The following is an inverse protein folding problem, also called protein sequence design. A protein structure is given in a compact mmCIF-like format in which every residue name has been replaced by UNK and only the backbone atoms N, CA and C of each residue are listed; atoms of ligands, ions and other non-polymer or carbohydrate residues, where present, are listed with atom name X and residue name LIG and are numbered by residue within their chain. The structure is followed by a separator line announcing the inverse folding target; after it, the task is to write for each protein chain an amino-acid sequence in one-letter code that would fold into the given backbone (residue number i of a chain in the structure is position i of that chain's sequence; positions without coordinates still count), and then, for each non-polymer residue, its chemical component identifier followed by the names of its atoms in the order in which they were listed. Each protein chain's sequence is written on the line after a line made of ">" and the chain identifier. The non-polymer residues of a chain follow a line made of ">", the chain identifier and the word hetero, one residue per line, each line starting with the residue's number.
data_IF_934599646716
#
_entry.id   IF_934599646716
#
_cell.length_a   1.000
_cell.length_b   1.000
_cell.length_c   1.000
_cell.angle_alpha   90.00
_cell.angle_beta   90.00
_cell.angle_gamma   90.00
#
_symmetry.space_group_name_H-M   'P 1'
#
loop_
_entity.id
_entity.type
_entity.pdbx_description
1 polymer ?
#
# COMPACT_ATOMS: atom_id res chain seq x y z
N UNK A 1 -18.32 1.55 -10.30
CA UNK A 1 -16.68 1.59 -9.96
C UNK A 1 -16.39 -0.11 -9.13
N UNK A 2 -15.28 -0.71 -10.03
CA UNK A 2 -14.60 -1.47 -9.66
C UNK A 2 -14.41 -1.81 -8.09
N UNK A 3 -14.90 -2.55 -7.29
CA UNK A 3 -14.18 -2.49 -6.00
C UNK A 3 -12.40 -3.42 -5.98
N UNK A 4 -12.94 -4.76 -6.90
CA UNK A 4 -11.71 -5.50 -7.50
C UNK A 4 -10.67 -5.49 -8.23
N UNK A 5 -9.58 -5.84 -8.00
CA UNK A 5 -8.27 -4.75 -9.09
C UNK A 5 -7.04 -6.36 -8.84
N UNK A 6 -6.49 -6.59 -9.68
CA UNK A 6 -5.90 -7.93 -9.90
C UNK A 6 -6.39 -9.69 -10.37
N UNK A 7 -5.70 -10.51 -9.95
CA UNK A 7 -4.93 -10.78 -9.30
C UNK A 7 -3.31 -10.09 -9.67
N UNK A 8 -2.85 -9.66 -8.73
CA UNK A 8 -1.45 -8.92 -8.87
C UNK A 8 -0.50 -9.64 -7.99
N UNK A 9 0.84 -10.13 -9.24
CA UNK A 9 1.82 -11.08 -8.59
C UNK A 9 2.72 -10.21 -7.77
N UNK A 10 2.40 -10.36 -6.33
CA UNK A 10 3.03 -9.66 -4.97
C UNK A 10 4.66 -9.97 -5.01
N UNK A 11 5.37 -8.97 -5.42
CA UNK A 11 6.58 -9.51 -5.00
C UNK A 11 6.86 -10.36 -3.72
N UNK A 12 5.96 -10.18 -2.62
CA UNK A 12 6.22 -10.26 -1.52
C UNK A 12 5.50 -11.43 -0.78
N UNK A 13 4.22 -11.60 -1.52
CA UNK A 13 2.85 -11.97 -0.96
C UNK A 13 2.22 -12.98 -2.06
N UNK A 14 2.96 -13.17 -3.03
CA UNK A 14 2.42 -14.44 -3.84
C UNK A 14 1.22 -13.55 -4.94
N UNK A 15 0.68 -14.37 -5.04
CA UNK A 15 -0.54 -13.90 -5.79
C UNK A 15 -1.66 -13.25 -5.39
N UNK A 16 -2.03 -11.70 -5.36
CA UNK A 16 -2.69 -11.23 -4.80
C UNK A 16 -3.92 -10.28 -5.22
N UNK A 17 -5.28 -10.53 -4.73
CA UNK A 17 -6.24 -9.98 -5.29
C UNK A 17 -6.57 -8.76 -4.51
N UNK A 18 -6.63 -7.42 -4.90
CA UNK A 18 -7.02 -6.30 -4.06
C UNK A 18 -8.22 -5.95 -3.66
N UNK A 19 -8.69 -5.78 -2.80
CA UNK A 19 -9.83 -5.11 -2.51
C UNK A 19 -9.58 -3.91 -2.16
N UNK A 20 -9.99 -2.60 -3.00
CA UNK A 20 -10.20 -1.18 -2.76
C UNK A 20 -11.38 -0.90 -1.96
N UNK A 21 -11.34 0.14 -1.01
CA UNK A 21 -12.58 -0.56 0.20
C UNK A 21 -12.90 1.52 -0.11
N UNK A 22 -12.29 2.11 -0.70
CA UNK A 22 -12.94 3.28 -1.04
C UNK A 22 -12.87 3.73 -2.65
N UNK A 23 -13.18 2.91 -3.79
CA UNK A 23 -12.76 3.20 -4.79
C UNK A 23 -13.27 4.66 -5.79
N UNK A 24 -14.57 5.15 -5.01
CA UNK A 24 -14.93 6.35 -5.64
C UNK A 24 -14.10 7.50 -5.33
N UNK A 25 -13.53 7.60 -4.37
CA UNK A 25 -12.32 9.04 -4.16
C UNK A 25 -11.13 8.83 -3.28
N UNK A 26 -10.34 9.48 -3.12
CA UNK A 26 -9.44 9.44 -1.20
C UNK A 26 -9.48 9.65 -0.21
N UNK A 27 -9.88 8.54 0.78
CA UNK A 27 -10.73 9.25 1.86
C UNK A 27 -9.53 8.51 2.63
N UNK A 28 -8.71 9.36 3.05
CA UNK A 28 -7.49 8.82 4.15
C UNK A 28 -7.18 10.10 5.16
N UNK A 29 -7.22 9.27 6.31
CA UNK A 29 -6.81 10.23 7.31
C UNK A 29 -5.04 10.75 7.01
N UNK A 30 -4.54 10.20 6.23
CA UNK A 30 -2.94 10.82 6.07
C UNK A 30 -2.90 11.49 4.43
N UNK A 31 -1.82 12.38 4.48
CA UNK A 31 -1.41 12.77 3.20
C UNK A 31 -0.35 12.57 2.70
N UNK A 32 0.32 11.25 2.82
CA UNK A 32 1.75 11.22 2.81
C UNK A 32 1.81 11.76 1.45
N UNK A 33 3.65 12.23 1.70
CA UNK A 33 4.45 12.75 0.69
C UNK A 33 4.41 11.51 -0.60
N UNK A 34 4.91 10.78 -0.23
CA UNK A 34 4.98 9.45 -1.02
C UNK A 34 4.19 9.04 -2.12
N UNK A 35 2.34 9.33 -1.74
CA UNK A 35 1.48 8.75 -1.64
C UNK A 35 1.24 8.67 -3.63
N UNK A 36 1.19 7.48 -4.42
CA UNK A 36 0.42 7.39 -5.74
C UNK A 36 -0.76 8.07 -5.99
N UNK A 37 -1.19 8.26 -5.37
CA UNK A 37 -2.43 8.94 -5.28
C UNK A 37 -2.45 10.19 -5.06
N UNK A 38 -3.18 10.79 -5.94
CA UNK A 38 -3.29 12.40 -6.02
C UNK A 38 -3.89 12.98 -4.47
N UNK A 39 -3.13 14.32 -4.60
CA UNK A 39 -3.73 14.48 -3.46
C UNK A 39 -4.74 14.90 -2.78
N UNK A 40 -5.34 15.13 -1.58
CA UNK A 40 -6.59 15.44 -1.04
C UNK A 40 -6.46 15.86 0.20
N UNK A 41 -7.38 16.62 1.09
CA UNK A 41 -7.73 16.54 2.34
C UNK A 41 -7.87 15.42 2.56
N UNK A 42 -7.23 15.73 4.20
CA UNK A 42 -7.06 14.44 4.90
C UNK A 42 -8.67 14.14 5.40
N UNK A 43 -9.17 13.18 5.68
CA UNK A 43 -10.82 13.06 6.51
C UNK A 43 -10.33 12.08 7.40
N UNK A 44 -10.91 11.94 8.99
CA UNK A 44 -10.89 10.82 10.07
C UNK A 44 -12.36 9.48 9.92
N UNK A 45 -12.74 9.69 8.55
CA UNK A 45 -13.76 8.60 8.16
C UNK A 45 -14.24 8.54 6.55
N UNK A 46 -14.91 7.44 5.96
CA UNK A 46 -15.07 7.24 4.50
C UNK A 46 -16.73 8.24 4.68
N UNK A 47 -16.79 8.87 3.81
CA UNK A 47 -18.47 9.50 3.29
C UNK A 47 -18.81 8.37 2.68
N UNK A 48 -18.22 7.87 1.42
CA UNK A 48 -18.43 7.41 0.31
C UNK A 48 -18.77 6.18 0.80
N UNK A 49 -19.14 4.88 0.92
CA UNK A 49 -19.03 3.61 1.43
C UNK A 49 -19.57 3.19 0.57
N UNK A 50 -18.94 1.59 0.35
CA UNK A 50 -19.19 0.91 -0.72
C UNK A 50 -20.04 -0.58 -0.01
N UNK A 51 -21.23 -0.76 -0.43
CA UNK A 51 -21.95 -1.85 0.47
C UNK A 51 -20.80 -3.11 0.19
N UNK A 52 -21.01 -3.62 1.59
CA UNK A 52 -20.59 -5.04 1.74
C UNK A 52 -20.80 -6.28 0.79
N UNK A 53 -22.19 -6.48 0.44
CA UNK A 53 -23.06 -7.35 -0.37
C UNK A 53 -21.89 -6.83 -1.94
N UNK A 54 -21.95 -5.62 -2.15
CA UNK A 54 -21.44 -5.11 -3.54
C UNK A 54 -19.97 -5.70 -3.95
N UNK A 55 -18.90 -5.27 -2.79
CA UNK A 55 -17.72 -6.36 -2.67
C UNK A 55 -17.77 -7.67 -2.53
N UNK A 56 -18.46 -8.33 -1.74
CA UNK A 56 -18.39 -9.80 -2.04
C UNK A 56 -19.04 -10.52 -2.90
N UNK A 57 -20.21 -9.50 -3.63
CA UNK A 57 -20.34 -10.56 -4.99
C UNK A 57 -19.09 -9.96 -6.15
N UNK A 58 -18.57 -8.75 -6.30
CA UNK A 58 -17.44 -9.08 -6.83
C UNK A 58 -16.45 -9.59 -6.38
N UNK A 59 -16.09 -10.07 -5.40
CA UNK A 59 -15.12 -10.85 -4.70
C UNK A 59 -15.16 -12.64 -5.33
N UNK A 60 -16.17 -12.69 -5.13
CA UNK A 60 -16.75 -14.29 -5.59
C UNK A 60 -16.57 -14.31 -7.00
N UNK A 61 -16.63 -13.47 -8.28
CA UNK A 61 -16.49 -13.45 -9.29
C UNK A 61 -14.87 -13.58 -9.75
N UNK A 62 -13.62 -13.05 -8.96
CA UNK A 62 -12.91 -12.76 -9.25
C UNK A 62 -11.64 -14.14 -8.34
N UNK A 63 -12.19 -14.52 -7.14
CA UNK A 63 -11.59 -15.22 -6.22
C UNK A 63 -11.78 -16.81 -6.94
N UNK A 64 -10.29 -17.46 -7.12
CA UNK A 64 -9.71 -19.03 -7.73
C UNK A 64 -8.74 -19.04 -6.92
N UNK A 65 -8.73 -20.68 -6.90
CA UNK A 65 -7.64 -21.11 -5.97
C UNK A 65 -6.24 -20.76 -6.62
N UNK A 66 -5.74 -20.01 -7.23
CA UNK A 66 -4.53 -19.40 -7.79
C UNK A 66 -3.98 -18.43 -6.95
N UNK A 67 -5.00 -17.83 -6.07
CA UNK A 67 -5.27 -16.37 -5.25
C UNK A 67 -4.39 -17.25 -3.93
N UNK A 68 -3.58 -16.12 -3.99
CA UNK A 68 -2.73 -16.62 -2.21
C UNK A 68 -3.22 -15.87 -0.94
N UNK A 69 -3.41 -14.94 -1.84
CA UNK A 69 -4.28 -13.37 -1.14
C UNK A 69 -4.79 -12.96 -1.20
N UNK A 70 -6.02 -12.26 -0.18
CA UNK A 70 -7.01 -10.98 -0.96
C UNK A 70 -6.51 -10.09 0.46
N UNK A 71 -6.34 -9.04 -0.38
CA UNK A 71 -5.39 -7.74 0.22
C UNK A 71 -6.38 -7.08 0.32
N UNK A 72 -7.14 -6.33 1.32
CA UNK A 72 -8.11 -5.33 1.81
C UNK A 72 -6.96 -3.77 1.68
N UNK A 73 -7.29 -2.95 0.74
CA UNK A 73 -6.56 -1.28 0.75
C UNK A 73 -7.76 -0.27 0.77
N UNK A 74 -7.57 0.70 0.04
CA UNK A 74 -7.88 1.45 -0.27
C UNK A 74 -7.51 2.79 -1.03
N UNK A 75 -8.05 3.48 -1.90
CA UNK A 75 -7.89 5.06 -2.13
C UNK A 75 -8.24 5.32 -0.79
N UNK A 76 -6.86 5.60 -0.12
CA UNK A 76 -6.75 5.75 1.38
C UNK A 76 -6.62 5.24 2.20
N UNK A 77 -7.13 5.06 3.21
CA UNK A 77 -6.98 4.26 4.60
C UNK A 77 -8.04 3.05 4.60
N UNK A 78 -7.75 1.47 4.68
CA UNK A 78 -9.02 1.03 4.45
C UNK A 78 -9.80 0.68 6.52
N UNK A 79 -8.71 1.38 6.62
CA UNK A 79 -9.09 1.13 8.29
C UNK A 79 -10.43 2.23 8.80
N UNK A 80 -10.53 2.94 7.61
CA UNK A 80 -11.96 4.06 8.06
C UNK A 80 -12.71 3.48 7.31
N UNK A 81 -13.06 2.29 6.83
CA UNK A 81 -14.29 1.57 6.24
C UNK A 81 -15.25 0.98 7.27
N UNK A 82 -16.64 1.78 7.42
CA UNK A 82 -17.33 1.46 8.49
C UNK A 82 -17.83 -0.12 9.24
N UNK A 83 -17.61 -0.73 7.59
CA UNK A 83 -18.31 -1.90 7.45
C UNK A 83 -17.07 -3.10 8.17
N UNK A 84 -15.65 -3.09 7.54
CA UNK A 84 -14.63 -3.32 7.83
C UNK A 84 -15.19 -4.77 8.56
N UNK A 85 -15.04 -5.21 9.88
CA UNK A 85 -16.05 -5.92 10.78
C UNK A 85 -16.39 -7.34 9.85
N UNK A 86 -18.13 -6.64 9.51
CA UNK A 86 -18.76 -7.41 8.71
C UNK A 86 -17.72 -7.79 7.42
N UNK A 87 -17.31 -6.95 6.87
CA UNK A 87 -16.71 -7.40 5.50
C UNK A 87 -15.63 -8.46 5.58
N UNK A 88 -15.09 -8.12 6.99
CA UNK A 88 -13.88 -9.64 7.65
C UNK A 88 -14.63 -10.95 7.41
N UNK A 89 -15.68 -10.68 8.19
CA UNK A 89 -16.61 -12.41 8.55
C UNK A 89 -17.23 -12.80 7.05
N UNK A 90 -17.54 -11.61 6.09
CA UNK A 90 -18.32 -12.18 5.06
C UNK A 90 -17.39 -12.93 4.04
N UNK A 91 -15.69 -12.13 4.61
CA UNK A 91 -14.93 -12.62 3.65
C UNK A 91 -13.92 -14.36 3.66
N UNK A 92 -14.03 -14.45 5.22
CA UNK A 92 -13.93 -15.54 5.77
C UNK A 92 -14.69 -16.45 5.61
N UNK A 93 -16.25 -16.54 4.87
CA UNK A 93 -16.95 -17.83 4.54
C UNK A 93 -16.66 -18.05 3.21
N UNK A 94 -16.25 -17.45 1.92
CA UNK A 94 -15.56 -17.31 0.97
C UNK A 94 -14.23 -17.92 0.72
N UNK A 95 -13.31 -17.13 1.36
CA UNK A 95 -11.77 -17.36 1.19
C UNK A 95 -11.27 -18.78 0.97
N UNK A 96 -11.79 -19.62 1.62
CA UNK A 96 -11.45 -21.34 1.87
C UNK A 96 -9.50 -20.74 2.42
N UNK A 97 -9.07 -21.24 1.60
CA UNK A 97 -7.45 -21.83 2.10
C UNK A 97 -6.82 -20.41 1.68
N UNK A 98 -7.57 -19.44 0.99
CA UNK A 98 -6.78 -18.36 0.45
C UNK A 98 -6.41 -16.93 1.96
N UNK A 99 -5.52 -16.52 2.28
CA UNK A 99 -5.25 -15.60 2.92
C UNK A 99 -5.71 -14.36 2.84
N UNK A 100 -5.96 -13.49 3.89
CA UNK A 100 -6.16 -12.11 3.92
C UNK A 100 -5.48 -11.88 4.30
N UNK A 101 -5.05 -10.31 3.96
CA UNK A 101 -4.04 -9.39 4.25
C UNK A 101 -4.75 -7.61 4.65
N UNK A 102 -4.00 -6.91 5.42
CA UNK A 102 -5.02 -5.80 5.36
C UNK A 102 -3.30 -4.45 5.02
N UNK A 103 -2.98 -3.62 4.16
CA UNK A 103 -2.46 -2.28 4.42
C UNK A 103 -2.72 -1.74 5.07
N UNK A 104 -2.11 -1.06 6.08
CA UNK A 104 -2.71 0.18 6.85
C UNK A 104 -1.57 1.07 7.33
N UNK A 105 -2.29 2.63 7.34
CA UNK A 105 -1.04 3.22 8.10
C UNK A 105 -1.47 3.34 9.66
N UNK A 106 -1.34 2.51 10.10
CA UNK A 106 -1.66 2.19 11.70
C UNK A 106 -2.67 3.02 12.63
N UNK A 107 -2.55 4.22 11.86
CA UNK A 107 -2.93 5.28 13.02
C UNK A 107 -4.55 4.80 13.70
N UNK A 108 -5.20 3.88 13.09
CA UNK A 108 -6.44 3.51 14.05
C UNK A 108 -6.50 2.55 14.79
N UNK A 109 -5.17 2.10 14.76
CA UNK A 109 -4.85 0.96 15.61
C UNK A 109 -4.98 1.78 16.94
N UNK A 110 -5.37 2.48 17.64
CA UNK A 110 -5.64 3.41 18.98
C UNK A 110 -6.56 3.30 19.29
N UNK A 111 -7.83 2.80 18.15
CA UNK A 111 -9.18 2.41 18.16
C UNK A 111 -9.48 1.25 18.56
N UNK A 112 -9.72 0.69 20.37
CA UNK A 112 -9.57 -0.87 20.53
C UNK A 112 -10.96 -1.97 19.34
N UNK A 113 -11.32 -1.20 19.11
CA UNK A 113 -12.71 -1.76 18.01
C UNK A 113 -11.27 -2.34 17.04
N UNK A 114 -10.78 -1.52 16.03
CA UNK A 114 -9.84 -1.64 14.84
C UNK A 114 -8.66 -2.64 15.36
N UNK A 115 -8.36 -1.95 16.51
CA UNK A 115 -7.45 -3.32 17.21
C UNK A 115 -7.81 -4.51 17.33
N UNK A 116 -8.81 -4.82 17.92
CA UNK A 116 -9.33 -6.20 18.12
C UNK A 116 -10.03 -6.88 16.59
N UNK A 117 -10.23 -5.79 15.85
CA UNK A 117 -10.68 -6.44 14.29
C UNK A 117 -9.43 -6.86 13.58
N UNK A 118 -8.93 -5.96 13.44
CA UNK A 118 -7.22 -6.47 13.00
C UNK A 118 -6.68 -7.83 13.46
N UNK A 119 -6.73 -8.36 14.72
CA UNK A 119 -6.28 -9.38 15.12
C UNK A 119 -7.12 -11.02 14.53
N UNK A 120 -8.54 -10.82 14.13
CA UNK A 120 -8.93 -11.55 13.00
C UNK A 120 -8.54 -12.31 12.01
N UNK A 121 -7.46 -11.01 10.70
CA UNK A 121 -6.41 -11.41 9.69
C UNK A 121 -5.69 -12.40 10.04
N UNK A 122 -5.25 -13.02 8.69
CA UNK A 122 -4.11 -13.84 8.43
C UNK A 122 -2.69 -13.29 8.50
N UNK A 123 -3.05 -11.76 8.22
CA UNK A 123 -2.02 -11.08 7.67
C UNK A 123 -2.08 -9.88 8.09
N UNK A 124 -1.41 -8.85 8.60
CA UNK A 124 -1.55 -7.59 8.96
C UNK A 124 -0.06 -6.65 8.74
N UNK A 125 -0.44 -5.92 7.84
CA UNK A 125 1.11 -4.57 7.10
C UNK A 125 0.50 -3.66 7.65
N UNK A 126 1.39 -3.23 8.45
CA UNK A 126 1.38 -1.69 9.58
C UNK A 126 2.57 -0.73 8.79
N UNK A 127 2.21 0.29 8.11
CA UNK A 127 3.73 1.68 8.04
C UNK A 127 3.72 2.44 9.37
N UNK A 128 4.96 2.15 9.43
CA UNK A 128 5.85 2.97 10.95
C UNK A 128 6.93 3.91 10.17
N UNK A 129 6.71 4.75 9.06
CA UNK A 129 7.64 5.77 8.74
C UNK A 129 8.21 6.68 8.99
N UNK A 130 8.23 7.16 10.29
CA UNK A 130 8.46 8.30 11.15
C UNK A 130 8.10 7.44 12.91
N UNK A 131 8.93 7.95 13.59
CA UNK A 131 8.64 7.48 15.00
C UNK A 131 8.78 9.05 15.65
N UNK A 132 9.52 10.11 15.36
CA UNK A 132 9.51 11.58 15.75
C UNK A 132 8.52 12.12 14.87
N UNK A 133 8.24 12.96 16.19
CA UNK A 133 6.54 13.62 15.66
C UNK A 133 6.66 14.89 14.17
N UNK A 134 7.37 15.50 14.62
CA UNK A 134 7.92 16.63 13.68
C UNK A 134 8.37 15.56 11.89
N UNK A 135 8.97 14.37 11.82
CA UNK A 135 8.85 13.96 10.89
C UNK A 135 8.03 13.34 10.11
N UNK A 136 6.92 12.58 11.17
CA UNK A 136 5.63 12.01 11.32
C UNK A 136 5.07 13.08 10.42
N UNK A 137 4.98 14.16 10.47
CA UNK A 137 3.86 15.44 10.17
C UNK A 137 4.40 15.90 8.77
N UNK A 138 5.67 16.02 8.62
CA UNK A 138 6.14 15.84 7.50
C UNK A 138 5.88 15.16 6.37
N UNK A 139 6.23 13.89 6.54
CA UNK A 139 6.47 12.91 5.76
C UNK A 139 4.75 12.33 5.53
N UNK A 140 3.88 11.67 6.36
CA UNK A 140 2.71 11.21 7.00
C UNK A 140 1.68 12.36 6.32
N UNK A 141 1.80 13.15 6.89
CA UNK A 141 0.80 14.65 6.83
C UNK A 141 -0.59 14.22 7.63
N UNK A 142 -0.58 13.78 8.85
CA UNK A 142 -1.54 13.11 9.26
C UNK A 142 -3.02 13.69 9.59
N UNK A 143 -4.17 13.47 9.69
CA UNK A 143 -5.22 14.20 10.32
C UNK A 143 -4.88 15.01 11.71
N UNK A 144 -6.11 16.18 12.03
CA UNK A 144 -5.61 16.47 13.24
C UNK A 144 -5.75 15.41 14.18
N UNK A 145 -5.21 15.63 15.41
CA UNK A 145 -4.95 14.80 16.69
C UNK A 145 -4.50 13.54 16.33
N UNK A 146 -4.03 12.86 15.55
CA UNK A 146 -3.44 12.12 15.44
C UNK A 146 -2.22 11.93 15.70
N UNK A 147 -1.46 11.14 17.03
CA UNK A 147 -0.17 11.25 17.83
C UNK A 147 0.13 10.16 17.36
N UNK A 148 1.84 10.45 16.98
CA UNK A 148 2.72 9.24 16.59
C UNK A 148 3.17 8.43 18.09
N UNK A 149 3.37 8.69 19.18
CA UNK A 149 3.25 8.05 20.23
C UNK A 149 2.48 7.25 20.97
N UNK A 150 1.17 7.38 20.31
CA UNK A 150 0.39 6.27 20.69
C UNK A 150 -0.11 5.48 19.67
N UNK A 151 0.21 5.49 18.33
CA UNK A 151 0.49 4.80 17.28
C UNK A 151 1.71 3.84 17.51
N UNK A 152 3.30 4.31 17.60
CA UNK A 152 4.16 3.58 18.39
C UNK A 152 3.55 2.40 19.43
N UNK A 153 3.11 2.46 20.49
CA UNK A 153 2.49 2.24 21.39
C UNK A 153 1.76 0.97 21.20
N UNK A 154 0.95 1.45 20.50
CA UNK A 154 -0.38 0.37 20.08
C UNK A 154 0.54 -0.59 18.77
N UNK A 155 1.11 -0.22 17.92
CA UNK A 155 1.96 -1.06 17.07
C UNK A 155 2.84 -1.80 18.14
N UNK A 156 3.25 -1.78 19.60
CA UNK A 156 4.36 -2.49 19.85
C UNK A 156 3.11 -3.43 20.82
N UNK A 157 2.15 -2.71 21.69
CA UNK A 157 1.10 -4.08 22.14
C UNK A 157 0.60 -4.64 20.90
N UNK A 158 -0.31 -4.34 20.24
CA UNK A 158 -0.59 -5.19 18.66
C UNK A 158 0.49 -6.44 18.45
N UNK A 159 1.93 -6.30 18.31
CA UNK A 159 2.71 -7.47 18.01
C UNK A 159 2.96 -7.97 18.82
N UNK A 160 2.85 -8.33 20.29
CA UNK A 160 2.88 -9.05 21.00
C UNK A 160 1.81 -9.80 21.28
N UNK A 161 0.24 -9.97 21.05
CA UNK A 161 -0.84 -10.60 21.21
C UNK A 161 -1.24 -10.93 19.85
N UNK A 162 -0.36 -10.25 18.21
CA UNK A 162 -1.42 -10.79 17.28
C UNK A 162 -0.51 -12.44 17.16
N UNK A 163 -1.01 -13.02 16.48
CA UNK A 163 -0.98 -14.49 16.24
C UNK A 163 -0.81 -14.84 14.65
N UNK A 164 -1.37 -13.95 13.51
CA UNK A 164 -0.70 -14.02 12.16
C UNK A 164 0.48 -13.18 12.18
N UNK A 165 0.82 -13.65 10.35
CA UNK A 165 1.63 -12.54 10.13
C UNK A 165 2.17 -11.26 9.67
N UNK A 166 3.25 -10.40 10.77
CA UNK A 166 3.37 -9.27 10.96
C UNK A 166 3.99 -8.57 10.22
N UNK A 167 3.62 -7.43 9.58
CA UNK A 167 4.95 -7.33 8.49
C UNK A 167 4.71 -5.76 8.97
N UNK A 168 5.83 -5.27 8.98
CA UNK A 168 6.36 -3.61 9.49
C UNK A 168 7.22 -3.23 8.22
N UNK A 169 6.18 -1.86 7.71
CA UNK A 169 6.61 -1.18 6.52
C UNK A 169 7.29 -0.19 6.99
N UNK A 170 8.25 0.48 5.96
CA UNK A 170 8.90 2.08 6.30
C UNK A 170 9.29 2.21 4.75
N UNK A 171 8.98 3.28 4.34
CA UNK A 171 9.18 3.82 3.48
C UNK A 171 10.54 5.36 3.16
N UNK A 172 11.19 5.22 2.84
CA UNK A 172 11.98 6.01 3.20
C UNK A 172 12.29 6.98 1.94
N UNK A 173 12.42 8.69 2.54
CA UNK A 173 12.22 9.62 1.75
C UNK A 173 13.57 10.54 1.69
N UNK A 174 13.82 10.93 1.14
CA UNK A 174 15.31 11.55 0.54
C UNK A 174 15.58 12.32 1.81
N UNK A 175 16.01 12.90 2.78
CA UNK A 175 16.09 14.44 3.10
C UNK A 175 15.60 14.24 5.10
N UNK A 176 14.21 13.76 4.74
CA UNK A 176 13.26 13.49 5.67
C UNK A 176 13.76 12.27 6.61
N UNK A 177 13.24 10.83 6.66
CA UNK A 177 12.92 10.08 7.34
C UNK A 177 14.42 9.16 7.19
N UNK A 178 15.55 9.46 6.59
CA UNK A 178 16.93 8.91 5.93
C UNK A 178 18.03 9.05 7.14
N UNK A 179 17.98 10.11 7.88
CA UNK A 179 18.99 10.45 8.49
C UNK A 179 19.71 9.50 10.16
N UNK A 180 20.44 9.55 10.22
CA UNK A 180 21.39 8.30 11.12
C UNK A 180 20.59 8.74 12.40
N UNK A 181 19.89 9.71 13.15
CA UNK A 181 18.94 9.65 14.34
C UNK A 181 17.63 9.25 14.20
N UNK A 182 16.96 9.64 12.87
CA UNK A 182 15.98 8.55 12.66
C UNK A 182 16.14 7.72 12.53
N UNK A 183 16.84 6.75 11.74
CA UNK A 183 16.99 5.39 12.01
C UNK A 183 17.29 4.67 13.04
N UNK A 184 18.24 5.71 14.02
CA UNK A 184 18.43 5.28 15.03
C UNK A 184 17.07 5.05 16.10
N UNK A 185 16.10 5.92 15.88
CA UNK A 185 14.81 5.87 16.65
C UNK A 185 14.37 5.09 16.30
N UNK A 186 14.48 4.79 14.83
CA UNK A 186 12.96 3.51 14.30
C UNK A 186 14.15 2.27 14.65
N UNK A 187 15.08 2.16 14.72
CA UNK A 187 15.98 1.09 15.18
C UNK A 187 15.18 0.92 16.84
N UNK A 188 15.26 1.51 17.65
CA UNK A 188 14.64 1.41 18.99
C UNK A 188 13.78 0.90 19.30
N UNK A 189 12.69 1.31 18.18
CA UNK A 189 11.21 1.01 18.15
C UNK A 189 10.60 -0.39 17.72
N UNK A 190 11.49 -0.73 16.53
CA UNK A 190 11.63 -1.96 16.04
C UNK A 190 12.13 -2.90 16.69
N UNK A 191 13.39 -2.46 17.75
CA UNK A 191 13.48 -3.83 19.11
C UNK A 191 12.86 -4.36 20.26
N UNK A 192 11.79 -3.56 20.02
CA UNK A 192 10.50 -3.98 20.85
C UNK A 192 9.77 -4.57 20.20
N UNK A 193 9.33 -4.85 18.72
CA UNK A 193 8.14 -4.98 18.21
C UNK A 193 8.31 -6.51 17.18
N UNK A 194 7.52 -7.58 17.90
CA UNK A 194 7.88 -9.05 17.25
C UNK A 194 6.82 -9.13 15.98
N UNK A 195 7.46 -8.51 14.95
CA UNK A 195 7.33 -8.88 13.50
C UNK A 195 8.08 -10.14 13.21
N UNK A 196 7.34 -10.70 12.10
CA UNK A 196 7.50 -11.43 11.07
C UNK A 196 9.04 -11.00 10.16
N UNK A 197 8.39 -9.79 9.47
CA UNK A 197 9.64 -8.86 8.75
C UNK A 197 9.19 -7.76 8.73
N UNK A 198 10.52 -7.37 8.26
CA UNK A 198 10.30 -5.47 8.62
C UNK A 198 11.03 -5.33 7.33
N UNK A 199 9.89 -4.77 6.23
CA UNK A 199 9.89 -4.31 4.75
C UNK A 199 11.08 -2.56 4.72
N UNK A 200 12.07 -2.32 4.58
CA UNK A 200 12.35 -1.55 3.92
C UNK A 200 12.75 -1.05 2.57
N UNK A 201 11.79 0.02 2.02
CA UNK A 201 11.55 0.60 0.84
C UNK A 201 11.56 2.10 0.39
N UNK A 202 11.47 2.78 -0.41
CA UNK A 202 11.78 3.85 -0.83
C UNK A 202 10.93 4.46 -2.01
N UNK A 203 10.29 5.57 -2.52
CA UNK A 203 10.07 5.83 -3.95
C UNK A 203 10.04 5.13 -4.78
N UNK A 204 9.67 4.19 -5.25
CA UNK A 204 9.55 3.54 -6.27
C UNK A 204 8.92 3.52 -7.25
N UNK A 205 7.94 4.10 -7.51
CA UNK A 205 6.60 5.09 -8.14
C UNK A 205 6.21 6.32 -8.10
N UNK A 206 6.30 7.09 -9.19
CA UNK A 206 5.56 9.01 -9.10
C UNK A 206 4.59 9.04 -8.34
N UNK A 207 4.96 9.57 -6.81
CA UNK A 207 4.62 10.35 -5.88
C UNK A 207 3.88 11.30 -6.49
N UNK A 208 2.80 11.85 -5.87
CA UNK A 208 2.06 13.08 -6.19
C UNK A 208 2.45 14.36 -5.81
N UNK A 209 3.52 14.25 -4.54
CA UNK A 209 3.96 15.55 -4.04
C UNK A 209 6.06 15.25 -4.53
N UNK A 210 6.34 16.41 -4.71
CA UNK A 210 7.84 16.57 -5.28
C UNK A 210 8.90 15.59 -4.69
N UNK A 211 8.69 14.43 -4.31
CA UNK A 211 10.03 14.08 -3.20
C UNK A 211 10.65 13.32 -3.54
N UNK A 212 11.75 12.96 -3.43
CA UNK A 212 12.63 11.47 -4.46
C UNK A 212 12.92 10.75 -3.41
N UNK A 213 12.82 9.12 -3.51
CA UNK A 213 13.30 8.17 -3.08
C UNK A 213 15.13 8.21 -3.15
N UNK A 214 15.39 7.03 -1.93
CA UNK A 214 17.13 7.08 -1.60
C UNK A 214 17.08 6.34 -2.72
N UNK A 215 18.14 6.17 -3.68
CA UNK A 215 18.84 5.01 -4.55
C UNK A 215 19.04 3.74 -3.41
N UNK A 216 18.85 2.83 -4.48
CA UNK A 216 19.16 1.01 -4.03
C UNK A 216 20.76 1.26 -3.34
N UNK A 217 21.64 1.96 -3.38
CA UNK A 217 23.09 1.95 -2.75
C UNK A 217 22.50 2.50 -1.26
N UNK A 218 21.83 3.52 -1.00
CA UNK A 218 21.64 4.07 -0.32
C UNK A 218 20.42 3.27 0.58
N UNK A 219 19.58 2.89 0.21
CA UNK A 219 18.64 2.10 0.84
C UNK A 219 19.10 1.27 1.29
N UNK A 220 19.91 0.28 0.90
CA UNK A 220 20.81 -0.70 1.71
C UNK A 220 22.22 -0.01 2.11
N UNK A 221 22.28 0.66 2.43
CA UNK A 221 23.24 1.97 3.76
C UNK A 221 22.31 1.73 4.71
N UNK A 222 21.01 2.51 4.58
CA UNK A 222 20.32 2.66 5.57
C UNK A 222 20.13 1.22 6.47
N UNK A 223 19.80 -0.06 5.39
CA UNK A 223 19.10 -0.80 6.12
C UNK A 223 21.03 -1.51 7.31
N UNK A 224 21.58 -1.44 6.60
CA UNK A 224 22.70 -1.70 7.50
C UNK A 224 22.85 -0.93 9.21
N UNK A 225 22.27 -0.09 9.36
CA UNK A 225 22.32 0.74 10.22
C UNK A 225 21.14 0.44 11.49
N UNK A 226 20.56 -0.78 10.78
CA UNK A 226 19.21 -1.45 12.19
C UNK A 226 20.31 -2.39 12.67
N UNK A 227 19.82 -2.96 13.37
CA UNK A 227 20.23 -4.01 14.69
C UNK A 227 20.37 -5.13 14.03
N UNK A 228 21.01 -6.07 13.93
CA UNK A 228 21.11 -7.56 12.91
C UNK A 228 20.37 -8.83 13.55
N UNK A 229 19.68 -8.77 14.40
CA UNK A 229 18.49 -9.76 15.10
C UNK A 229 17.43 -8.49 14.37
N UNK A 230 17.14 -7.73 13.79
CA UNK A 230 15.86 -7.45 13.35
C UNK A 230 15.37 -8.26 11.56
N UNK A 231 14.65 -8.58 11.67
CA UNK A 231 14.04 -9.40 10.32
C UNK A 231 13.60 -8.33 9.24
N UNK A 232 14.93 -7.74 8.58
CA UNK A 232 15.13 -6.48 7.72
C UNK A 232 15.06 -7.28 6.79
N UNK A 233 14.39 -6.37 5.14
CA UNK A 233 13.99 -6.90 4.15
C UNK A 233 13.93 -5.92 3.18
N UNK A 234 15.32 -5.60 2.28
CA UNK A 234 15.19 -4.30 1.44
C UNK A 234 14.50 -4.73 0.14
N UNK A 235 13.15 -4.01 -0.12
CA UNK A 235 12.72 -4.14 -1.18
C UNK A 235 13.40 -3.83 -2.27
N UNK A 236 13.92 -5.29 -3.25
CA UNK A 236 14.46 -4.67 -4.52
C UNK A 236 13.12 -5.16 -5.87
N UNK A 237 13.31 -4.99 -6.96
CA UNK A 237 12.45 -4.94 -8.29
C UNK A 237 12.70 -6.56 -8.77
N UNK A 238 13.77 -7.30 -8.09
CA UNK A 238 14.52 -8.52 -8.78
C UNK A 238 13.67 -9.40 -8.87
N UNK A 239 12.66 -9.93 -8.13
CA UNK A 239 11.68 -11.12 -8.86
C UNK A 239 10.42 -11.03 -8.63
N UNK A 240 9.67 -11.11 -10.29
CA UNK A 240 8.26 -11.69 -9.79
C UNK A 240 7.80 -12.43 -10.89
N UNK A 241 6.78 -12.80 -10.67
CA UNK A 241 6.70 -14.06 -11.62
C UNK A 241 5.56 -13.54 -12.75
N UNK A 242 5.22 -14.35 -14.23
CA UNK A 242 4.30 -13.59 -15.01
C UNK A 242 3.26 -14.09 -14.92
N UNK A 243 1.85 -13.17 -14.50
CA UNK A 243 0.55 -13.59 -14.08
C UNK A 243 -0.02 -13.74 -15.69
N UNK A 244 0.27 -12.92 -16.82
CA UNK A 244 -0.31 -12.37 -17.86
C UNK A 244 -1.74 -12.68 -18.31
N UNK A 245 -2.57 -11.94 -17.11
CA UNK A 245 -4.19 -11.79 -16.77
C UNK A 245 -4.84 -10.89 -18.21
N UNK A 246 -5.76 -10.86 -18.61
CA UNK A 246 -6.31 -10.56 -19.29
C UNK A 246 -7.05 -9.39 -18.71
N UNK A 247 -6.86 -7.78 -19.19
CA UNK A 247 -7.39 -6.57 -18.77
C UNK A 247 -8.61 -5.73 -19.93
N UNK A 248 -9.77 -5.48 -19.56
CA UNK A 248 -10.64 -4.23 -20.43
C UNK A 248 -9.65 -2.86 -20.23
N UNK A 249 -10.27 -2.54 -21.13
CA UNK A 249 -9.59 -0.94 -21.44
C UNK A 249 -10.25 -0.07 -19.57
N UNK A 250 -10.65 -0.39 -18.91
CA UNK A 250 -11.49 0.46 -17.98
C UNK A 250 -10.73 -0.36 -17.06
N UNK A 251 -10.61 -1.62 -16.77
CA UNK A 251 -9.33 -2.51 -15.78
C UNK A 251 -8.03 -1.94 -15.42
N UNK A 252 -7.62 -1.55 -17.13
CA UNK A 252 -6.26 -1.11 -17.38
C UNK A 252 -6.37 0.38 -16.55
N UNK A 253 -7.26 0.91 -16.73
CA UNK A 253 -7.06 2.72 -16.40
C UNK A 253 -7.40 2.72 -14.80
N UNK A 254 -7.99 1.78 -14.50
CA UNK A 254 -8.28 1.42 -12.98
C UNK A 254 -6.73 0.85 -12.34
N UNK A 255 -6.10 0.22 -12.64
CA UNK A 255 -5.09 0.03 -12.33
C UNK A 255 -3.86 0.46 -12.06
N UNK A 256 -3.81 1.58 -13.43
CA UNK A 256 -2.92 2.79 -14.06
C UNK A 256 -2.95 3.92 -12.74
N UNK A 257 -4.58 4.18 -12.56
CA UNK A 257 -4.82 5.25 -11.90
C UNK A 257 -3.96 5.27 -10.02
N UNK A 258 -4.34 3.86 -9.77
CA UNK A 258 -3.91 3.29 -8.11
C UNK A 258 -2.48 3.19 -8.23
N UNK A 259 -2.02 2.22 -9.47
CA UNK A 259 -0.96 2.25 -9.16
C UNK A 259 -0.15 2.38 -10.63
N UNK A 260 1.02 3.53 -10.56
CA UNK A 260 1.90 3.77 -12.20
C UNK A 260 2.62 2.43 -12.66
N UNK A 261 3.17 1.61 -13.51
CA UNK A 261 3.13 0.63 -13.70
C UNK A 261 4.76 0.91 -15.01
N UNK A 262 5.93 0.43 -14.88
CA UNK A 262 6.66 -0.29 -15.78
C UNK A 262 6.32 -1.11 -17.12
N UNK A 263 6.74 -1.24 -17.89
CA UNK A 263 7.05 -2.41 -19.00
C UNK A 263 7.06 -3.55 -18.59
N UNK A 264 8.14 -3.68 -17.70
CA UNK A 264 8.43 -4.76 -16.99
C UNK A 264 7.42 -4.86 -16.18
N UNK A 265 6.60 -4.33 -15.60
CA UNK A 265 5.14 -4.86 -14.84
C UNK A 265 4.39 -5.14 -15.95
N UNK A 266 4.39 -4.55 -17.04
CA UNK A 266 3.21 -4.26 -18.02
C UNK A 266 3.20 -6.63 -18.45
N UNK A 267 4.84 -6.47 -18.49
CA UNK A 267 5.42 -8.12 -18.99
C UNK A 267 4.82 -9.05 -18.50
N UNK A 268 4.69 -8.45 -17.05
CA UNK A 268 4.26 -9.27 -16.22
C UNK A 268 2.73 -9.43 -16.05
N UNK A 269 2.34 -8.65 -16.05
CA UNK A 269 0.64 -8.22 -15.37
C UNK A 269 0.14 -8.84 -17.00
N UNK A 270 -0.35 -8.67 -17.60
CA UNK A 270 -1.18 -8.43 -18.96
C UNK A 270 -0.25 -9.12 -20.01
N UNK A 271 -1.41 -9.58 -20.68
CA UNK A 271 -1.56 -10.98 -21.56
C UNK A 271 -1.44 -9.46 -22.74
N UNK A 272 -1.08 -10.26 -24.11
CA UNK A 272 -0.57 -9.97 -25.23
C UNK A 272 -2.17 -9.09 -25.62
N UNK A 273 -3.16 -9.11 -25.91
CA UNK A 273 -4.24 -8.57 -25.96
C UNK A 273 -4.41 -7.19 -25.13
N UNK A 274 -4.35 -7.15 -23.68
CA UNK A 274 -3.87 -5.89 -22.82
C UNK A 274 -2.88 -5.10 -22.90
N UNK A 275 -2.05 -5.93 -23.84
CA UNK A 275 -1.19 -5.17 -24.15
C UNK A 275 -1.36 -3.79 -25.70
N UNK A 276 -2.16 -4.62 -26.25
CA UNK A 276 -2.80 -3.84 -27.53
C UNK A 276 -3.25 -2.87 -27.12
N UNK A 277 -4.49 -2.94 -26.19
CA UNK A 277 -5.10 -1.81 -25.61
C UNK A 277 -4.43 -0.77 -25.09
N UNK A 278 -3.50 -1.09 -23.81
CA UNK A 278 -3.03 -0.22 -23.98
C UNK A 278 -2.30 0.35 -24.82
N UNK A 279 -1.52 0.02 -25.88
CA UNK A 279 -1.00 0.66 -27.19
C UNK A 279 -2.12 1.79 -27.26
N UNK A 280 -3.37 1.22 -27.73
CA UNK A 280 -4.43 2.10 -28.31
C UNK A 280 -4.76 3.12 -27.16
N UNK A 281 -4.79 3.42 -26.38
CA UNK A 281 -4.83 3.95 -24.79
C UNK A 281 -3.53 5.20 -25.03
N UNK A 282 -2.82 4.67 -25.63
CA UNK A 282 -1.43 6.23 -25.50
C UNK A 282 -1.22 6.61 -26.87
N UNK A 283 -2.12 5.72 -27.99
CA UNK A 283 -2.14 6.80 -29.34
C UNK A 283 -3.10 7.58 -29.24
N UNK A 284 -4.62 7.47 -27.81
CA UNK A 284 -5.39 8.74 -27.84
C UNK A 284 -4.85 9.35 -26.99
N UNK A 285 -3.77 9.31 -25.92
CA UNK A 285 -3.07 10.06 -25.05
C UNK A 285 -4.13 9.73 -23.74
N UNK A 286 -4.79 9.06 -23.62
CA UNK A 286 -5.06 8.77 -22.17
C UNK A 286 -4.15 8.29 -21.06
N UNK A 287 -3.73 7.42 -21.83
CA UNK A 287 -1.93 6.89 -21.06
C UNK A 287 -0.85 7.46 -21.66
N UNK A 288 0.24 8.42 -20.52
CA UNK A 288 1.03 8.74 -21.04
C UNK A 288 2.44 7.63 -20.31
N UNK A 289 3.71 8.31 -20.63
CA UNK A 289 5.20 8.05 -19.80
C UNK A 289 5.59 9.29 -18.72
N UNK A 290 5.96 9.00 -17.80
CA UNK A 290 6.57 9.51 -16.83
C UNK A 290 7.81 8.72 -16.62
N UNK A 291 8.98 9.59 -16.29
CA UNK A 291 10.08 9.20 -16.17
C UNK A 291 10.85 9.83 -14.59
N UNK A 292 10.95 8.63 -13.80
CA UNK A 292 11.85 8.73 -12.50
C UNK A 292 12.91 7.85 -12.29
N UNK A 293 14.11 8.26 -12.38
CA UNK A 293 15.60 7.91 -12.68
C UNK A 293 15.33 7.27 -13.55
N UNK A 294 16.10 6.16 -13.92
CA UNK A 294 16.35 5.48 -15.11
C UNK A 294 14.59 4.65 -15.63
N UNK A 295 13.67 4.72 -14.67
CA UNK A 295 12.71 3.78 -15.38
C UNK A 295 11.61 5.15 -15.60
N UNK A 296 10.37 4.46 -16.73
CA UNK A 296 9.92 4.32 -17.33
C UNK A 296 8.44 4.21 -16.70
N UNK A 297 7.04 5.24 -16.31
CA UNK A 297 6.21 4.42 -16.10
C UNK A 297 5.27 5.11 -16.85
N UNK A 298 3.98 4.15 -17.10
CA UNK A 298 2.99 4.47 -17.61
C UNK A 298 1.69 4.73 -16.79
N UNK A 299 1.12 6.08 -16.66
CA UNK A 299 0.44 6.62 -16.12
C UNK A 299 -1.02 6.98 -17.02
N UNK A 300 -2.03 7.40 -15.86
CA UNK A 300 -3.41 8.25 -16.62
C UNK A 300 -2.38 9.83 -17.10
N UNK A 301 -3.10 10.05 -17.90
CA UNK A 301 -2.85 11.50 -18.80
C UNK A 301 -2.87 12.43 -17.78
N UNK A 302 -4.05 12.83 -16.80
CA UNK A 302 -4.70 13.77 -15.98
C UNK A 302 -3.67 13.71 -15.10
N UNK A 303 -2.83 12.28 -14.34
CA UNK A 303 -2.39 12.13 -13.62
C UNK A 303 -0.46 12.98 -13.54
N UNK A 304 -0.68 13.11 -14.77
CA UNK A 304 0.87 13.92 -15.38
C UNK A 304 1.22 15.38 -14.40
N UNK A 305 -0.47 15.96 -14.26
CA UNK A 305 -0.01 17.39 -13.11
C UNK A 305 -0.43 17.06 -12.09
N UNK A 306 -0.43 16.32 -11.06
CA UNK A 306 -0.55 15.87 -9.98
C UNK A 306 0.72 17.00 -8.98
N UNK A 307 0.93 17.52 -8.96
CA UNK A 307 1.76 18.30 -8.43
C UNK A 307 1.02 19.61 -7.65
N UNK A 308 0.55 19.26 -6.79
CA UNK A 308 -0.01 20.60 -5.05
C UNK A 308 1.33 21.88 -5.27
N UNK A 309 1.56 22.56 -6.44
CA UNK A 309 1.96 23.93 -6.51
C UNK A 309 2.51 24.23 -5.02
N UNK A 310 3.77 24.48 -4.77
CA UNK A 310 4.58 24.71 -3.06
C UNK A 310 3.85 25.71 -2.58
#
# INVERSE_FOLDING_TARGET
>A
MKTIFGPINSRRFGSSLGVDLSPALKQCNFDCLYCELAPSATTDKQIEVVEVSTIIDELKTHLHDKIDVITLTANGEPTLYPHLDKLIEEIDKIKNSTQTLILTNSATLVDDRIFSLLLKLDQVKLSLDAVSDNVFKRIDRPHKNIDIAKIVQKVEEFSHVYRGKLFIEILFVHGLNDTKEEIYKLNEVLLKINATRIDLGTIDRPPAYPVEGLSYKELYEVSLLFDSSLPVHVASRIHAEPNNATYDDEEILNTLDKRPLTMEDIDLLFDEESKIRLKNLMSKKIVVIKKIGNLEFFILHENEKRKRIK
#
